data_IF_415335113344
#
_entry.id   IF_415335113344
#
_cell.length_a   1.000
_cell.length_b   1.000
_cell.length_c   1.000
_cell.angle_alpha   90.00
_cell.angle_beta   90.00
_cell.angle_gamma   90.00
#
_symmetry.space_group_name_H-M   'P 1'
#
loop_
_entity.id
_entity.type
_entity.pdbx_description
1 polymer ?
#
# COMPACT_ATOMS: atom_id res chain seq x y z
N UNK A 1 -30.12 -40.19 -9.95
CA UNK A 1 -28.98 -39.97 -9.38
C UNK A 1 -28.25 -38.85 -9.06
N UNK A 2 -29.56 -38.00 -7.97
CA UNK A 2 -29.31 -36.79 -8.08
C UNK A 2 -29.38 -36.42 -6.24
N UNK A 3 -28.40 -36.79 -5.65
CA UNK A 3 -28.30 -36.59 -3.90
C UNK A 3 -27.40 -36.88 -3.45
N UNK A 4 -26.05 -36.69 -4.59
CA UNK A 4 -24.87 -36.12 -3.67
C UNK A 4 -24.04 -34.80 -3.91
N UNK A 5 -24.51 -33.81 -4.92
CA UNK A 5 -23.73 -33.04 -5.40
C UNK A 5 -24.02 -32.34 -4.30
N UNK A 6 -24.65 -31.45 -3.13
CA UNK A 6 -24.63 -30.99 -2.28
C UNK A 6 -23.18 -31.29 -1.18
N UNK A 7 -23.15 -32.87 -0.94
CA UNK A 7 -22.44 -33.24 -0.56
C UNK A 7 -20.68 -32.59 -0.92
N UNK A 8 -20.74 -32.67 -1.77
CA UNK A 8 -19.47 -33.09 -2.67
C UNK A 8 -19.24 -31.73 -2.72
N UNK A 9 -20.30 -30.71 -2.98
CA UNK A 9 -20.26 -29.10 -2.73
C UNK A 9 -19.17 -28.79 -1.54
N UNK A 10 -20.15 -29.17 -0.24
CA UNK A 10 -20.00 -29.00 0.68
C UNK A 10 -18.11 -29.28 1.35
N UNK A 11 -18.11 -30.58 0.57
CA UNK A 11 -16.51 -31.14 1.29
C UNK A 11 -15.45 -30.62 0.39
N UNK A 12 -15.83 -30.10 -0.46
CA UNK A 12 -14.73 -28.98 -1.50
C UNK A 12 -14.67 -27.71 -0.16
N UNK A 13 -15.50 -27.56 -0.45
CA UNK A 13 -15.72 -26.11 0.77
C UNK A 13 -14.58 -26.56 2.02
N UNK A 14 -15.09 -27.25 2.63
CA UNK A 14 -14.12 -28.39 4.03
C UNK A 14 -12.62 -27.89 3.65
N UNK A 15 -12.45 -28.52 2.15
CA UNK A 15 -11.03 -28.67 1.68
C UNK A 15 -10.39 -27.46 1.02
N UNK A 16 -11.04 -26.61 0.66
CA UNK A 16 -10.62 -25.38 0.27
C UNK A 16 -10.19 -25.62 -1.10
N UNK A 17 -11.11 -26.71 -1.99
CA UNK A 17 -11.15 -27.02 -3.07
C UNK A 17 -11.59 -25.58 -4.30
N UNK A 18 -11.68 -24.99 -3.90
CA UNK A 18 -12.45 -23.75 -4.76
C UNK A 18 -12.55 -23.72 -5.86
N UNK A 19 -11.72 -24.45 -7.19
CA UNK A 19 -12.01 -24.00 -8.10
C UNK A 19 -12.95 -25.13 -8.80
N UNK A 20 -12.61 -26.37 -7.97
CA UNK A 20 -13.96 -27.47 -7.99
C UNK A 20 -14.79 -27.10 -7.87
N UNK A 21 -15.06 -26.23 -7.03
CA UNK A 21 -17.25 -25.99 -6.42
C UNK A 21 -16.88 -24.97 -7.92
N UNK A 22 -16.42 -24.18 -8.15
CA UNK A 22 -16.50 -23.16 -9.05
C UNK A 22 -17.52 -23.96 -10.59
N UNK A 23 -15.90 -24.87 -10.48
CA UNK A 23 -16.66 -26.07 -11.88
C UNK A 23 -18.00 -26.65 -11.95
N UNK A 24 -18.16 -26.71 -10.62
CA UNK A 24 -19.35 -27.51 -9.73
C UNK A 24 -20.83 -26.80 -10.83
N UNK A 25 -20.21 -25.33 -10.51
CA UNK A 25 -21.36 -24.68 -10.63
C UNK A 25 -21.48 -24.01 -11.60
N UNK A 26 -20.76 -23.85 -12.74
CA UNK A 26 -19.85 -23.28 -14.34
C UNK A 26 -20.82 -24.80 -15.07
N UNK A 27 -20.94 -25.97 -14.98
CA UNK A 27 -21.43 -27.03 -15.17
C UNK A 27 -22.93 -27.02 -14.90
N UNK A 28 -23.44 -26.69 -13.93
CA UNK A 28 -24.85 -26.17 -13.37
C UNK A 28 -25.43 -25.38 -14.69
N UNK A 29 -24.61 -24.57 -14.58
CA UNK A 29 -25.12 -23.03 -15.23
C UNK A 29 -25.78 -22.41 -14.85
N UNK A 30 -25.72 -22.26 -13.00
CA UNK A 30 -26.42 -21.26 -12.19
C UNK A 30 -25.73 -20.08 -11.59
N UNK A 31 -26.00 -19.37 -12.87
CA UNK A 31 -24.87 -18.08 -12.51
C UNK A 31 -25.14 -17.35 -11.33
N UNK A 32 -26.37 -17.39 -10.65
CA UNK A 32 -26.67 -16.69 -9.71
C UNK A 32 -25.91 -17.84 -8.05
N UNK A 33 -25.97 -18.45 -8.14
CA UNK A 33 -25.30 -19.37 -7.02
C UNK A 33 -23.57 -19.30 -7.17
N UNK A 34 -23.44 -19.49 -8.27
CA UNK A 34 -21.95 -18.86 -8.67
C UNK A 34 -21.39 -17.56 -8.33
N UNK A 35 -21.64 -16.30 -8.88
CA UNK A 35 -21.31 -15.19 -8.20
C UNK A 35 -21.77 -15.65 -6.69
N UNK A 36 -22.40 -15.97 -6.12
CA UNK A 36 -22.54 -15.88 -4.70
C UNK A 36 -21.79 -16.61 -4.37
N UNK A 37 -21.57 -17.84 -4.49
CA UNK A 37 -20.05 -18.51 -3.82
C UNK A 37 -18.81 -17.93 -3.93
N UNK A 38 -18.46 -17.27 -5.03
CA UNK A 38 -17.20 -16.55 -5.83
C UNK A 38 -17.02 -15.29 -4.59
N UNK A 39 -18.02 -14.86 -4.59
CA UNK A 39 -18.02 -13.76 -3.42
C UNK A 39 -17.65 -14.43 -2.01
N UNK A 40 -18.49 -15.24 -1.61
CA UNK A 40 -17.98 -15.72 -0.06
C UNK A 40 -16.44 -16.24 -0.24
N UNK A 41 -16.18 -17.07 -1.60
CA UNK A 41 -14.94 -17.83 -1.64
C UNK A 41 -13.82 -16.89 -2.13
N UNK A 42 -13.51 -15.61 -2.63
CA UNK A 42 -12.99 -14.90 -3.14
C UNK A 42 -12.83 -13.64 -2.33
N UNK A 43 -13.37 -13.88 -0.99
CA UNK A 43 -13.28 -12.78 -0.50
C UNK A 43 -11.80 -12.55 0.34
N UNK A 44 -10.45 -11.93 0.10
CA UNK A 44 -9.30 -12.41 0.69
C UNK A 44 -9.20 -11.84 2.05
N UNK A 45 -9.95 -11.11 2.55
CA UNK A 45 -10.11 -11.11 3.84
C UNK A 45 -10.49 -12.64 5.01
N UNK A 46 -10.82 -13.51 3.92
CA UNK A 46 -11.16 -14.98 4.56
C UNK A 46 -10.73 -16.07 3.68
N UNK A 47 -9.27 -15.51 3.62
CA UNK A 47 -8.01 -16.43 2.62
C UNK A 47 -8.73 -17.47 1.52
N UNK A 48 -9.43 -16.62 0.88
CA UNK A 48 -10.09 -16.75 -0.47
C UNK A 48 -8.96 -16.48 -1.62
N UNK A 49 -9.26 -17.07 -2.59
CA UNK A 49 -8.18 -16.75 -3.94
C UNK A 49 -9.00 -15.72 -4.80
N UNK A 50 -8.19 -14.80 -4.91
CA UNK A 50 -8.89 -13.56 -5.62
C UNK A 50 -8.91 -13.81 -7.35
N UNK A 51 -8.05 -15.22 -7.52
CA UNK A 51 -8.21 -16.17 -9.14
C UNK A 51 -9.52 -16.21 -9.59
N UNK A 52 -10.00 -16.43 -8.88
CA UNK A 52 -11.51 -17.21 -8.93
C UNK A 52 -12.13 -16.13 -9.74
N UNK A 53 -12.60 -14.97 -9.47
CA UNK A 53 -13.33 -13.67 -10.76
C UNK A 53 -12.62 -13.64 -11.81
N UNK A 54 -11.07 -14.21 -11.73
CA UNK A 54 -10.51 -14.45 -12.78
C UNK A 54 -11.23 -15.10 -14.17
N UNK A 55 -11.87 -16.80 -13.18
CA UNK A 55 -11.85 -17.79 -14.09
C UNK A 55 -13.32 -17.37 -14.24
N UNK A 56 -13.83 -16.57 -13.40
CA UNK A 56 -15.55 -16.55 -13.35
C UNK A 56 -15.81 -15.47 -14.71
N UNK A 57 -15.03 -14.84 -14.51
CA UNK A 57 -14.81 -13.34 -16.26
C UNK A 57 -14.08 -14.56 -16.94
N UNK A 58 -13.60 -15.22 -16.99
CA UNK A 58 -13.51 -15.82 -18.36
C UNK A 58 -14.41 -16.79 -18.76
N UNK A 59 -15.16 -17.69 -17.65
CA UNK A 59 -16.61 -18.15 -18.01
C UNK A 59 -17.20 -17.53 -18.94
N UNK A 60 -17.80 -15.90 -18.06
CA UNK A 60 -18.72 -15.24 -18.74
C UNK A 60 -17.95 -14.72 -20.22
N UNK A 61 -16.96 -14.69 -20.18
CA UNK A 61 -16.82 -14.45 -21.92
C UNK A 61 -16.28 -15.02 -22.50
N UNK A 62 -16.52 -16.53 -22.38
CA UNK A 62 -16.30 -17.60 -23.63
C UNK A 62 -18.29 -18.15 -23.21
N UNK A 63 -19.05 -17.86 -22.54
CA UNK A 63 -20.37 -18.04 -22.47
C UNK A 63 -20.94 -16.44 -23.68
N UNK A 64 -21.10 -17.21 -25.01
CA UNK A 64 -21.90 -16.49 -25.96
C UNK A 64 -23.87 -16.54 -25.27
N UNK A 65 -24.07 -15.84 -24.38
CA UNK A 65 -24.96 -15.54 -23.49
C UNK A 65 -25.00 -13.97 -23.04
N UNK A 66 -26.26 -13.54 -23.02
CA UNK A 66 -26.58 -12.34 -22.21
C UNK A 66 -26.42 -12.14 -20.64
N UNK A 67 -25.46 -12.02 -20.57
CA UNK A 67 -25.08 -12.30 -18.98
C UNK A 67 -24.36 -10.45 -18.32
N UNK A 68 -25.34 -9.66 -18.94
CA UNK A 68 -25.11 -8.29 -18.45
C UNK A 68 -24.85 -7.80 -16.92
N UNK A 69 -25.93 -8.44 -16.57
CA UNK A 69 -26.43 -8.51 -14.68
C UNK A 69 -24.93 -8.49 -14.57
N UNK A 70 -24.60 -10.20 -14.81
CA UNK A 70 -24.01 -10.58 -13.95
C UNK A 70 -22.49 -10.73 -13.95
N UNK A 71 -22.02 -9.97 -15.12
CA UNK A 71 -21.04 -9.53 -15.49
C UNK A 71 -20.65 -8.16 -14.85
N UNK A 72 -21.93 -7.06 -14.63
CA UNK A 72 -21.87 -5.74 -13.85
C UNK A 72 -21.58 -5.97 -12.52
N UNK A 73 -22.08 -7.11 -12.03
CA UNK A 73 -21.80 -7.51 -10.51
C UNK A 73 -20.37 -7.81 -10.52
N UNK A 74 -20.05 -8.81 -10.79
CA UNK A 74 -18.34 -9.31 -10.81
C UNK A 74 -17.78 -8.10 -11.10
N UNK A 75 -17.65 -7.25 -12.37
CA UNK A 75 -16.98 -6.50 -12.21
C UNK A 75 -17.23 -5.42 -11.00
N UNK A 76 -17.69 -5.23 -10.56
CA UNK A 76 -17.92 -4.38 -9.28
C UNK A 76 -17.07 -4.75 -7.99
N UNK A 77 -17.28 -6.06 -7.95
CA UNK A 77 -16.14 -7.09 -7.07
C UNK A 77 -14.75 -6.72 -7.66
N UNK A 78 -14.40 -6.76 -8.76
CA UNK A 78 -13.25 -6.51 -9.16
C UNK A 78 -12.56 -5.13 -8.94
N UNK A 79 -13.63 -4.29 -9.26
CA UNK A 79 -13.36 -2.43 -8.79
C UNK A 79 -12.69 -2.55 -7.64
N UNK A 80 -13.16 -3.45 -6.71
CA UNK A 80 -13.33 -3.18 -5.25
C UNK A 80 -12.07 -3.50 -4.48
N UNK A 81 -11.97 -4.97 -4.89
CA UNK A 81 -10.87 -5.67 -4.25
C UNK A 81 -9.80 -5.92 -5.38
N UNK A 82 -9.11 -4.89 -6.79
CA UNK A 82 -8.07 -4.81 -7.60
C UNK A 82 -7.82 -6.06 -7.90
N UNK A 83 -8.72 -6.81 -8.31
CA UNK A 83 -8.14 -8.17 -8.60
C UNK A 83 -7.29 -7.89 -10.06
N UNK A 84 -8.17 -7.28 -10.87
CA UNK A 84 -7.87 -7.56 -12.42
C UNK A 84 -7.28 -6.33 -12.94
N UNK A 85 -6.62 -6.08 -13.79
CA UNK A 85 -5.95 -5.06 -14.62
C UNK A 85 -7.28 -4.77 -15.62
N UNK A 86 -7.86 -3.42 -15.62
CA UNK A 86 -9.21 -3.20 -16.90
C UNK A 86 -8.42 -3.72 -18.19
N UNK A 87 -7.31 -4.15 -18.83
CA UNK A 87 -6.59 -4.53 -20.04
C UNK A 87 -7.06 -5.86 -20.02
N UNK A 88 -6.85 -6.78 -18.93
CA UNK A 88 -7.15 -7.97 -18.85
C UNK A 88 -8.57 -8.09 -19.37
N UNK A 89 -9.30 -7.76 -18.30
CA UNK A 89 -10.44 -7.60 -18.16
C UNK A 89 -11.51 -7.44 -19.41
N UNK A 90 -10.61 -6.38 -20.63
CA UNK A 90 -11.42 -5.80 -21.73
C UNK A 90 -10.88 -7.20 -22.59
N UNK A 91 -9.60 -7.78 -22.80
CA UNK A 91 -9.45 -8.80 -23.32
C UNK A 91 -10.79 -10.09 -23.14
N UNK A 92 -10.92 -10.14 -22.15
CA UNK A 92 -11.40 -11.95 -21.35
C UNK A 92 -13.17 -11.20 -22.29
N UNK A 93 -13.70 -10.01 -21.73
CA UNK A 93 -15.04 -9.77 -22.04
C UNK A 93 -15.26 -9.81 -24.19
N UNK A 94 -14.15 -8.88 -24.53
CA UNK A 94 -13.84 -9.10 -26.17
C UNK A 94 -14.38 -10.37 -26.80
N UNK A 95 -14.23 -11.65 -26.21
CA UNK A 95 -14.10 -12.73 -26.60
C UNK A 95 -15.85 -13.22 -27.08
N UNK A 96 -16.51 -12.32 -26.37
CA UNK A 96 -18.08 -12.64 -26.46
C UNK A 96 -18.58 -11.94 -27.31
N UNK A 97 -19.56 -12.43 -28.51
CA UNK A 97 -20.21 -11.14 -29.56
C UNK A 97 -21.59 -10.82 -28.57
N UNK A 98 -21.85 -11.28 -27.56
CA UNK A 98 -22.75 -11.28 -27.08
C UNK A 98 -23.17 -9.79 -25.73
N UNK A 99 -21.74 -9.77 -25.58
CA UNK A 99 -21.52 -8.61 -24.33
C UNK A 99 -21.00 -6.93 -25.15
N UNK A 100 -22.33 -6.01 -24.96
CA UNK A 100 -21.41 -4.85 -25.35
C UNK A 100 -20.45 -4.47 -24.52
N UNK A 101 -19.50 -3.55 -25.25
CA UNK A 101 -18.63 -2.65 -24.57
C UNK A 101 -19.16 -1.67 -23.50
N UNK A 102 -20.81 -1.06 -23.73
CA UNK A 102 -21.11 -0.49 -23.04
C UNK A 102 -21.27 -0.49 -21.26
N UNK A 103 -21.37 -1.92 -21.11
CA UNK A 103 -21.38 -2.81 -19.68
C UNK A 103 -20.02 -2.58 -19.09
N UNK A 104 -18.54 -2.65 -19.95
CA UNK A 104 -17.54 -1.93 -19.20
C UNK A 104 -16.81 -0.94 -19.15
N UNK A 105 -17.49 -0.50 -20.11
CA UNK A 105 -16.85 1.59 -20.52
C UNK A 105 -17.02 2.11 -19.06
N UNK A 106 -17.91 1.87 -18.33
CA UNK A 106 -17.87 2.92 -17.38
C UNK A 106 -16.90 2.17 -15.79
N UNK A 107 -16.85 1.14 -16.27
CA UNK A 107 -15.98 0.52 -15.29
C UNK A 107 -14.21 0.93 -15.44
N UNK A 108 -14.17 0.94 -16.99
CA UNK A 108 -12.62 1.21 -17.16
C UNK A 108 -12.76 2.99 -17.29
N UNK A 109 -13.80 3.53 -16.73
CA UNK A 109 -13.71 4.99 -17.34
C UNK A 109 -13.49 5.66 -15.82
N UNK A 110 -14.22 4.56 -14.46
CA UNK A 110 -14.11 4.85 -13.31
C UNK A 110 -12.60 4.84 -12.60
N UNK A 111 -12.07 3.73 -13.45
CA UNK A 111 -10.50 2.76 -13.14
C UNK A 111 -9.69 3.45 -13.58
N UNK A 112 -9.73 3.98 -15.01
CA UNK A 112 -8.74 5.58 -15.34
C UNK A 112 -8.86 6.25 -14.30
N UNK A 113 -10.09 6.92 -14.16
CA UNK A 113 -10.19 8.37 -13.00
C UNK A 113 -9.15 7.91 -11.79
N UNK A 114 -10.04 6.91 -11.16
CA UNK A 114 -8.97 6.29 -10.01
C UNK A 114 -7.84 6.65 -10.20
N UNK A 115 -7.21 5.94 -11.21
CA UNK A 115 -5.67 5.42 -11.26
C UNK A 115 -4.91 6.94 -11.17
N UNK A 116 -5.62 7.68 -12.47
CA UNK A 116 -5.35 8.97 -12.82
C UNK A 116 -4.71 9.85 -11.51
N UNK A 117 -6.11 10.21 -10.35
CA UNK A 117 -5.97 10.52 -9.02
C UNK A 117 -4.66 9.97 -8.60
N UNK A 118 -4.39 9.02 -8.33
CA UNK A 118 -3.56 8.33 -7.87
C UNK A 118 -2.31 9.15 -7.90
N UNK A 119 -1.88 8.63 -9.14
CA UNK A 119 -0.49 9.36 -10.05
C UNK A 119 -0.51 10.87 -9.76
N UNK A 120 -1.84 11.45 -10.01
CA UNK A 120 -0.97 12.89 -9.64
C UNK A 120 -0.68 12.76 -8.03
N UNK A 121 -1.57 12.68 -6.96
CA UNK A 121 -0.88 12.62 -5.71
C UNK A 121 0.46 12.05 -5.37
N UNK A 122 0.39 11.26 -6.16
CA UNK A 122 2.24 10.41 -6.15
C UNK A 122 2.56 11.35 -6.56
N UNK A 123 2.57 12.08 -7.63
CA UNK A 123 3.45 13.19 -7.96
C UNK A 123 3.81 14.30 -7.27
N UNK A 124 2.83 14.86 -6.44
CA UNK A 124 2.74 15.52 -5.27
C UNK A 124 3.25 15.83 -4.56
N UNK A 125 3.56 14.39 -3.65
CA UNK A 125 4.48 13.73 -3.08
C UNK A 125 5.48 13.84 -2.92
N UNK A 126 5.51 13.34 -4.33
CA UNK A 126 7.32 13.01 -4.65
C UNK A 126 7.85 14.67 -5.20
N UNK A 127 6.89 15.66 -5.28
CA UNK A 127 7.50 17.25 -5.50
C UNK A 127 7.93 17.46 -4.04
N UNK A 128 6.88 17.43 -3.59
CA UNK A 128 7.24 18.10 -1.76
C UNK A 128 8.25 17.09 -1.34
N UNK A 129 8.52 15.93 -1.09
CA UNK A 129 9.55 15.27 -0.68
C UNK A 129 10.93 15.58 -1.14
N UNK A 130 10.94 16.14 -2.54
CA UNK A 130 12.10 16.70 -3.79
C UNK A 130 12.44 18.08 -2.79
N UNK A 131 11.96 19.13 -2.85
CA UNK A 131 11.85 20.11 -2.05
C UNK A 131 12.40 20.19 -0.53
N UNK A 132 11.74 19.34 0.23
CA UNK A 132 12.39 18.72 1.77
C UNK A 132 13.91 18.23 1.40
N UNK A 133 13.83 17.40 0.86
CA UNK A 133 15.34 17.17 -0.01
C UNK A 133 16.14 18.15 -0.07
N UNK A 134 15.65 18.76 -0.75
CA UNK A 134 16.94 19.66 -1.50
C UNK A 134 17.38 20.86 -0.48
N UNK A 135 16.15 21.30 0.38
CA UNK A 135 16.44 22.42 1.00
C UNK A 135 17.14 21.72 2.49
N UNK A 136 17.07 20.42 2.81
CA UNK A 136 17.81 20.03 3.97
C UNK A 136 18.97 19.52 3.86
N UNK A 137 19.44 19.37 2.32
CA UNK A 137 20.57 19.40 1.56
C UNK A 137 22.05 20.52 1.67
N UNK A 138 20.93 21.81 1.85
CA UNK A 138 20.86 23.07 1.42
C UNK A 138 21.82 23.57 3.01
N UNK A 139 20.78 22.76 4.02
CA UNK A 139 21.01 23.28 5.32
C UNK A 139 21.99 22.84 5.79
N UNK A 140 22.28 21.13 5.36
CA UNK A 140 23.67 20.68 5.61
C UNK A 140 25.28 20.94 5.42
N UNK A 141 24.63 21.97 4.14
CA UNK A 141 25.71 22.52 3.66
C UNK A 141 26.09 23.60 4.36
N UNK A 142 25.19 24.40 4.38
CA UNK A 142 25.13 25.55 5.01
C UNK A 142 25.96 25.50 6.88
N UNK A 143 25.00 24.60 7.29
CA UNK A 143 25.79 24.03 9.17
C UNK A 143 27.26 23.57 8.56
N UNK A 144 28.00 22.95 7.67
CA UNK A 144 29.20 22.72 7.56
C UNK A 144 30.38 24.04 6.84
N UNK A 145 30.14 24.50 5.82
CA UNK A 145 30.59 25.74 5.27
C UNK A 145 30.74 26.80 5.97
N UNK A 146 29.74 27.44 6.52
CA UNK A 146 29.29 28.86 7.54
C UNK A 146 29.54 28.52 8.81
N UNK A 147 30.07 29.83 9.68
CA UNK A 147 30.18 30.02 10.73
C UNK A 147 28.74 30.36 11.34
N UNK A 148 28.27 29.94 12.02
CA UNK A 148 27.01 29.86 13.05
C UNK A 148 26.88 31.02 14.36
N UNK A 149 26.33 32.06 14.25
CA UNK A 149 26.07 33.26 15.29
C UNK A 149 25.02 32.78 16.24
N UNK A 150 25.77 32.53 17.18
CA UNK A 150 25.07 31.88 18.73
C UNK A 150 24.77 33.26 19.39
N UNK A 151 23.23 33.69 19.66
CA UNK A 151 22.58 34.87 20.11
C UNK A 151 22.12 34.80 21.17
N UNK A 152 22.13 33.25 21.72
CA UNK A 152 21.65 32.90 22.77
C UNK A 152 22.13 33.72 23.98
N UNK A 153 21.89 34.37 24.76
CA UNK A 153 22.30 34.56 26.08
C UNK A 153 21.80 34.02 27.60
N UNK A 154 20.55 32.63 26.97
CA UNK A 154 20.15 32.22 28.26
C UNK A 154 20.65 30.61 27.64
N UNK A 155 20.74 30.11 29.04
CA UNK A 155 21.08 28.43 29.13
C UNK A 155 20.04 27.38 28.64
N UNK A 156 19.73 27.01 28.01
CA UNK A 156 18.23 26.01 27.94
C UNK A 156 18.07 25.23 29.23
N UNK A 157 18.45 24.93 29.56
CA UNK A 157 18.63 23.97 31.12
C UNK A 157 18.16 24.80 32.02
N UNK A 158 18.64 25.70 32.45
CA UNK A 158 18.58 26.54 34.03
C UNK A 158 18.00 27.71 33.46
N UNK A 159 17.74 28.44 32.50
CA UNK A 159 17.08 29.56 31.93
C UNK A 159 17.85 30.62 32.25
N UNK A 160 18.55 30.83 32.96
CA UNK A 160 19.77 31.82 33.84
C UNK A 160 20.69 32.63 31.86
N UNK A 161 21.27 33.67 32.38
CA UNK A 161 21.95 33.95 31.60
C UNK A 161 23.12 33.38 31.38
N UNK A 162 23.53 33.11 30.12
CA UNK A 162 24.85 32.64 29.60
C UNK A 162 25.76 32.70 30.57
N UNK A 163 26.80 32.63 31.17
CA UNK A 163 28.16 32.94 31.54
C UNK A 163 29.37 31.87 31.32
N UNK A 164 30.43 32.30 31.21
CA UNK A 164 31.64 31.28 30.12
C UNK A 164 32.44 30.39 31.69
N UNK A 165 32.27 29.82 31.60
CA UNK A 165 32.15 28.89 29.98
C UNK A 165 30.90 27.98 29.51
N UNK A 166 30.69 28.29 28.64
CA UNK A 166 29.06 27.82 27.64
C UNK A 166 29.65 27.16 26.24
N UNK A 167 28.70 25.91 26.11
CA UNK A 167 28.59 25.12 25.22
C UNK A 167 27.93 25.58 24.15
N UNK A 168 27.88 25.34 22.95
CA UNK A 168 26.85 25.34 21.80
C UNK A 168 26.79 24.66 21.17
N UNK A 169 25.58 23.89 21.23
CA UNK A 169 25.47 22.91 19.56
C UNK A 169 24.47 23.82 18.56
N UNK A 170 24.95 22.80 17.26
CA UNK A 170 24.30 23.21 16.12
C UNK A 170 23.13 23.63 16.00
N UNK A 171 22.19 22.62 16.66
CA UNK A 171 20.70 22.79 16.81
C UNK A 171 20.35 24.10 17.72
N UNK A 172 21.17 25.25 17.79
CA UNK A 172 21.24 26.35 18.62
C UNK A 172 20.60 26.44 19.88
N UNK A 173 20.65 25.20 20.63
CA UNK A 173 20.55 25.02 22.15
C UNK A 173 21.92 25.24 22.99
N UNK A 174 22.07 26.12 23.84
CA UNK A 174 23.35 27.06 24.30
C UNK A 174 22.77 26.36 25.59
N UNK A 175 24.05 25.78 26.27
CA UNK A 175 24.30 25.40 27.82
C UNK A 175 25.44 25.86 28.52
N UNK A 176 25.42 26.18 30.17
CA UNK A 176 26.27 25.82 30.65
C UNK A 176 26.94 25.16 30.60
N UNK A 177 28.01 25.11 30.41
CA UNK A 177 29.14 23.83 30.67
C UNK A 177 29.19 22.94 32.21
N UNK A 178 28.76 23.78 33.58
CA UNK A 178 28.18 22.93 34.92
C UNK A 178 26.58 22.59 34.36
N UNK A 179 25.83 22.88 33.81
CA UNK A 179 24.41 22.05 33.53
C UNK A 179 24.53 21.10 32.26
N UNK A 180 25.62 21.00 31.40
CA UNK A 180 25.57 19.81 30.88
C UNK A 180 26.34 18.65 31.48
N UNK A 181 26.57 18.49 32.72
CA UNK A 181 27.66 17.37 33.17
C UNK A 181 28.35 16.77 32.58
N UNK A 182 28.75 15.79 32.46
CA UNK A 182 29.49 14.73 31.73
C UNK A 182 28.66 13.89 30.34
N UNK A 183 28.10 14.91 29.63
CA UNK A 183 27.42 14.72 28.85
C UNK A 183 27.66 16.00 27.13
N UNK A 184 28.96 16.13 27.56
CA UNK A 184 29.28 17.46 26.73
C UNK A 184 29.03 16.99 24.81
N UNK A 185 28.78 15.58 24.44
CA UNK A 185 28.53 15.05 22.78
C UNK A 185 27.81 15.59 22.43
N UNK A 186 26.85 15.60 23.30
CA UNK A 186 25.24 15.47 22.76
C UNK A 186 24.10 16.62 23.51
N UNK A 187 23.24 17.17 22.45
CA UNK A 187 22.40 18.22 23.50
C UNK A 187 21.20 17.39 23.85
N UNK A 188 21.18 17.63 25.25
CA UNK A 188 20.01 17.33 25.87
C UNK A 188 18.97 17.17 25.51
N UNK A 189 18.20 18.19 24.60
CA UNK A 189 16.95 18.22 24.11
C UNK A 189 16.57 17.80 22.70
N UNK A 190 17.73 17.65 21.91
CA UNK A 190 17.84 16.97 20.70
C UNK A 190 17.96 15.47 20.70
N UNK A 191 18.78 14.99 21.93
CA UNK A 191 19.07 13.53 21.69
C UNK A 191 18.22 12.33 22.00
N UNK A 192 17.01 12.81 22.77
CA UNK A 192 16.11 12.02 22.38
C UNK A 192 15.22 11.51 20.82
N UNK A 193 15.01 12.19 20.36
CA UNK A 193 14.45 12.67 19.32
C UNK A 193 15.60 12.14 18.18
N UNK A 194 16.71 12.53 18.22
CA UNK A 194 17.76 11.87 17.35
C UNK A 194 18.15 10.58 17.34
N UNK A 195 17.86 9.95 18.55
CA UNK A 195 18.04 8.45 18.82
C UNK A 195 16.76 7.30 18.08
N UNK A 196 15.78 8.39 18.51
CA UNK A 196 14.47 7.40 17.73
C UNK A 196 14.38 7.36 16.41
N UNK A 197 14.87 8.57 15.59
CA UNK A 197 15.60 8.71 14.34
C UNK A 197 16.53 7.59 13.98
N UNK A 198 17.29 7.83 14.16
CA UNK A 198 18.80 6.71 14.39
C UNK A 198 18.43 5.64 14.03
N UNK A 199 17.84 5.07 15.02
CA UNK A 199 17.35 3.39 15.50
C UNK A 199 16.38 3.37 14.52
N UNK A 200 15.34 4.25 14.01
CA UNK A 200 14.48 3.77 12.98
C UNK A 200 15.00 3.71 11.60
N UNK A 201 16.50 4.32 11.23
CA UNK A 201 16.76 4.10 9.84
C UNK A 201 17.63 3.14 10.40
N UNK A 202 18.12 2.67 10.87
CA UNK A 202 19.18 1.05 11.32
C UNK A 202 18.07 -0.17 10.96
N UNK A 203 16.97 0.06 11.75
CA UNK A 203 15.67 -0.61 11.33
C UNK A 203 15.50 -1.08 9.80
N UNK A 204 15.67 0.46 8.86
CA UNK A 204 14.94 0.29 7.56
C UNK A 204 16.52 -0.28 6.86
N UNK A 205 17.48 0.04 7.22
CA UNK A 205 17.94 -0.50 6.55
C UNK A 205 18.72 -1.96 6.80
N UNK A 206 18.33 -2.52 8.12
CA UNK A 206 18.09 -3.99 7.97
C UNK A 206 17.58 -5.01 7.20
N UNK A 207 16.13 -4.33 7.36
CA UNK A 207 15.07 -4.68 6.76
C UNK A 207 15.25 -4.40 5.07
N UNK A 208 16.02 -3.64 4.69
CA UNK A 208 16.53 -3.18 3.53
C UNK A 208 17.21 -4.51 2.87
N UNK A 209 18.28 -5.01 3.72
CA UNK A 209 19.39 -5.92 3.48
C UNK A 209 18.69 -7.04 3.32
N UNK A 210 17.52 -7.55 4.34
CA UNK A 210 17.06 -8.57 4.62
C UNK A 210 16.62 -9.39 3.55
N UNK A 211 15.31 -7.91 3.07
CA UNK A 211 15.16 -8.26 2.06
C UNK A 211 15.87 -8.39 0.32
N UNK A 212 17.01 -8.17 0.15
CA UNK A 212 17.81 -7.86 -0.93
C UNK A 212 18.44 -9.53 -0.65
N UNK A 213 18.26 -10.02 0.17
CA UNK A 213 19.18 -11.50 0.67
C UNK A 213 18.17 -12.41 0.36
N UNK A 214 16.76 -12.03 0.39
CA UNK A 214 15.52 -13.42 0.03
C UNK A 214 15.46 -13.55 -0.96
N UNK A 215 15.63 -12.00 -2.07
CA UNK A 215 15.23 -12.22 -3.71
C UNK A 215 16.34 -12.87 -4.34
N UNK A 216 17.46 -13.32 -3.66
CA UNK A 216 18.50 -13.56 -4.09
C UNK A 216 19.10 -15.23 -3.75
N UNK A 217 18.08 -16.11 -3.42
CA UNK A 217 17.81 -17.41 -3.09
C UNK A 217 16.45 -17.64 -3.90
#
# INVERSE_FOLDING_TARGET
MNAFKDGLLFLYEKMKLYKEVIACYMQAHDHEGLIACCKKLGDSTQGGDPSLFSDLLTYFGELGEDCTKEVKEVLSYIERDDVLPPIVVLQTLSKNPCLTLSVVKDYIARKLEQESKLIEEDRKATEKYQEETTSMRKEIQELRTNAKIFQLSKCTACTFTLDLPAVHFMCMHSFHLRCLGDNEKECPECAPEYRSISETKRNLEQNAKDRISSSSK
#
